data_IF_680646779930
#
_entry.id   IF_680646779930
#
_cell.length_a   1.000
_cell.length_b   1.000
_cell.length_c   1.000
_cell.angle_alpha   90.00
_cell.angle_beta   90.00
_cell.angle_gamma   90.00
#
_symmetry.space_group_name_H-M   'P 1'
#
loop_
_entity.id
_entity.type
_entity.pdbx_description
1 polymer ?
#
# COMPACT_ATOMS: atom_id res chain seq x y z
N UNK A 1 -8.53 6.48 90.02
CA UNK A 1 -8.23 5.99 88.23
C UNK A 1 -9.13 5.04 87.45
N UNK A 2 -9.09 5.18 86.59
CA UNK A 2 -10.02 4.97 85.39
C UNK A 2 -9.78 3.24 85.32
N UNK A 3 -10.50 2.47 85.40
CA UNK A 3 -10.17 0.83 84.62
C UNK A 3 -10.56 0.83 83.13
N UNK A 4 -9.72 0.90 81.94
CA UNK A 4 -9.93 0.63 80.69
C UNK A 4 -10.27 -1.02 80.52
N UNK A 5 -11.30 -1.43 80.50
CA UNK A 5 -11.68 -2.93 79.27
C UNK A 5 -11.34 -2.69 78.25
N UNK A 6 -9.96 -3.55 77.87
CA UNK A 6 -9.46 -3.98 76.74
C UNK A 6 -10.43 -4.88 75.80
N UNK A 7 -11.75 -4.57 75.01
CA UNK A 7 -12.39 -5.50 74.07
C UNK A 7 -11.14 -6.06 72.55
N UNK A 8 -11.19 -7.01 72.84
CA UNK A 8 -10.39 -7.77 71.73
C UNK A 8 -11.80 -8.03 70.46
N UNK A 9 -11.35 -7.34 69.48
CA UNK A 9 -12.08 -7.25 68.23
C UNK A 9 -11.44 -8.95 67.50
N UNK A 10 -12.09 -9.82 67.35
CA UNK A 10 -11.49 -10.54 66.18
C UNK A 10 -12.47 -10.04 65.09
N UNK A 11 -11.08 -9.96 64.07
CA UNK A 11 -11.28 -9.34 62.70
C UNK A 11 -10.90 -10.98 62.08
N UNK A 12 -12.54 -11.52 61.54
CA UNK A 12 -12.77 -12.49 61.09
C UNK A 12 -12.47 -11.98 59.46
N UNK A 13 -11.26 -12.49 58.95
CA UNK A 13 -10.84 -12.73 57.57
C UNK A 13 -11.97 -13.37 56.58
N UNK A 14 -12.82 -13.09 55.96
CA UNK A 14 -13.53 -12.85 54.77
C UNK A 14 -12.65 -13.33 53.55
N UNK A 15 -12.20 -14.20 53.02
CA UNK A 15 -11.38 -14.83 51.98
C UNK A 15 -12.66 -14.32 50.35
N UNK A 16 -12.60 -13.36 50.58
CA UNK A 16 -12.80 -13.04 48.83
C UNK A 16 -12.16 -13.73 47.87
N UNK A 17 -13.03 -14.65 47.44
CA UNK A 17 -12.57 -15.02 46.23
C UNK A 17 -12.91 -14.54 44.68
N UNK A 18 -11.18 -13.73 44.51
CA UNK A 18 -11.83 -13.24 42.98
C UNK A 18 -11.07 -14.01 42.20
N UNK A 19 -12.01 -14.04 41.05
CA UNK A 19 -11.79 -15.28 40.14
C UNK A 19 -10.98 -14.28 39.41
N UNK A 20 -9.80 -14.46 38.77
CA UNK A 20 -9.00 -13.89 37.34
C UNK A 20 -8.73 -14.38 36.30
N UNK A 21 -9.14 -13.54 35.07
CA UNK A 21 -9.81 -13.72 33.92
C UNK A 21 -8.48 -13.44 32.86
N UNK A 22 -7.45 -14.21 32.69
CA UNK A 22 -6.59 -13.35 31.54
C UNK A 22 -6.85 -13.76 30.29
N UNK A 23 -5.84 -13.11 29.41
CA UNK A 23 -6.18 -13.26 27.90
C UNK A 23 -4.76 -13.34 27.20
N UNK A 24 -4.68 -13.75 26.59
CA UNK A 24 -4.24 -14.69 25.36
C UNK A 24 -4.63 -14.49 23.73
N UNK A 25 -3.85 -13.60 23.08
CA UNK A 25 -4.00 -13.50 22.00
C UNK A 25 -3.17 -14.81 20.87
N UNK A 26 -3.98 -15.34 20.16
CA UNK A 26 -3.94 -16.47 19.24
C UNK A 26 -3.73 -15.82 17.99
N UNK A 27 -2.46 -16.27 16.88
CA UNK A 27 -2.28 -16.35 15.46
C UNK A 27 -2.20 -16.90 15.04
N UNK A 28 -3.57 -17.42 14.15
CA UNK A 28 -3.31 -18.61 12.74
C UNK A 28 -3.74 -18.03 11.32
N UNK A 29 -3.18 -19.07 10.69
CA UNK A 29 -3.71 -18.65 9.29
C UNK A 29 -4.91 -19.78 8.02
N UNK A 30 -5.33 -19.34 7.77
CA UNK A 30 -6.72 -19.95 7.16
C UNK A 30 -6.65 -19.39 5.18
N UNK A 31 -6.68 -20.34 5.09
CA UNK A 31 -6.99 -20.54 3.55
C UNK A 31 -8.19 -20.03 2.85
N UNK A 32 -8.04 -18.56 2.59
CA UNK A 32 -9.78 -18.58 2.21
C UNK A 32 -10.14 -18.99 0.34
N UNK A 33 -11.12 -19.82 0.83
CA UNK A 33 -11.73 -20.37 -0.62
C UNK A 33 -11.97 -19.20 -1.75
N UNK A 34 -11.47 -19.14 -2.79
CA UNK A 34 -11.58 -18.80 -4.00
C UNK A 34 -13.47 -18.70 -4.14
N UNK A 35 -14.14 -17.68 -4.76
CA UNK A 35 -15.53 -17.89 -5.06
C UNK A 35 -16.28 -18.73 -6.21
N UNK A 36 -15.29 -18.90 -6.71
CA UNK A 36 -15.13 -19.91 -7.81
C UNK A 36 -13.82 -21.24 -7.57
N UNK A 37 -14.25 -22.39 -6.91
CA UNK A 37 -13.63 -23.16 -6.52
C UNK A 37 -13.54 -24.16 -7.71
N UNK A 38 -12.23 -24.32 -8.02
CA UNK A 38 -11.73 -25.22 -9.57
C UNK A 38 -11.02 -26.67 -8.53
N UNK A 39 -11.11 -27.95 -8.58
CA UNK A 39 -10.50 -29.10 -8.70
C UNK A 39 -8.52 -28.83 -8.43
N UNK A 40 -8.44 -29.59 -7.39
CA UNK A 40 -6.97 -28.87 -7.02
C UNK A 40 -5.75 -29.58 -8.42
N UNK A 41 -6.46 -30.78 -8.99
CA UNK A 41 -5.57 -31.43 -10.18
C UNK A 41 -6.08 -30.32 -11.59
N UNK A 42 -7.15 -29.81 -11.38
CA UNK A 42 -7.39 -28.81 -13.11
C UNK A 42 -6.88 -27.16 -12.27
N UNK A 43 -5.66 -27.06 -11.12
CA UNK A 43 -5.44 -25.17 -11.35
C UNK A 43 -3.97 -24.96 -12.32
N UNK A 44 -5.09 -24.79 -13.42
CA UNK A 44 -3.72 -24.35 -14.08
C UNK A 44 -4.02 -23.13 -14.93
N UNK A 45 -3.42 -22.25 -14.73
CA UNK A 45 -3.35 -20.89 -15.85
C UNK A 45 -2.76 -20.65 -16.66
N UNK A 46 -3.33 -19.50 -17.52
CA UNK A 46 -2.27 -18.87 -18.73
C UNK A 46 -2.61 -17.24 -18.97
N UNK A 47 -2.22 -16.41 -19.05
CA UNK A 47 -2.48 -14.76 -19.03
C UNK A 47 -2.04 -14.75 -20.16
N UNK A 48 -2.84 -13.74 -21.06
CA UNK A 48 -2.17 -13.04 -22.23
C UNK A 48 -2.63 -11.77 -21.67
N UNK A 49 -1.55 -10.42 -21.88
CA UNK A 49 -1.33 -9.38 -22.08
C UNK A 49 -1.58 -8.49 -22.89
N UNK A 50 -2.06 -7.58 -23.78
CA UNK A 50 -2.32 -6.42 -24.65
C UNK A 50 -2.24 -4.90 -23.76
N UNK A 51 -0.64 -4.39 -24.09
CA UNK A 51 -1.20 -3.13 -24.12
C UNK A 51 -0.41 -2.27 -25.23
N UNK A 52 -0.59 -0.94 -25.06
CA UNK A 52 -0.32 0.07 -26.55
C UNK A 52 0.74 0.73 -26.37
N UNK A 53 1.95 0.13 -25.34
CA UNK A 53 3.14 0.18 -24.92
C UNK A 53 4.29 -0.68 -25.24
N UNK A 54 4.41 -0.81 -26.57
CA UNK A 54 5.15 -1.54 -27.30
C UNK A 54 6.69 -0.94 -27.29
N UNK A 55 7.48 0.05 -26.73
CA UNK A 55 8.76 0.04 -26.66
C UNK A 55 9.64 -0.85 -26.05
N UNK A 56 10.40 -1.75 -26.88
CA UNK A 56 11.39 -2.48 -26.81
C UNK A 56 12.82 -2.17 -26.71
N UNK A 57 13.20 -2.60 -25.90
CA UNK A 57 15.08 -2.60 -25.31
C UNK A 57 15.70 -2.31 -26.69
N UNK A 58 15.10 -3.05 -27.81
CA UNK A 58 15.94 -2.88 -29.03
C UNK A 58 15.69 -1.65 -29.68
N UNK A 59 14.44 -1.52 -29.72
CA UNK A 59 13.86 -0.19 -30.57
C UNK A 59 14.76 0.98 -29.80
N UNK A 60 14.98 1.16 -28.26
CA UNK A 60 15.45 2.20 -27.60
C UNK A 60 17.06 2.60 -28.34
N UNK A 61 17.73 1.32 -28.43
CA UNK A 61 19.06 0.69 -28.91
C UNK A 61 19.53 1.47 -30.17
N UNK A 62 18.24 0.88 -31.47
CA UNK A 62 18.30 1.53 -32.58
C UNK A 62 18.35 2.75 -32.67
N UNK A 63 16.85 3.53 -31.89
CA UNK A 63 16.49 4.97 -32.19
C UNK A 63 18.00 5.85 -31.56
N UNK A 64 19.07 5.30 -30.57
CA UNK A 64 19.68 6.12 -29.76
C UNK A 64 20.84 5.65 -31.31
N UNK A 65 21.34 4.51 -31.73
CA UNK A 65 22.62 4.55 -32.65
C UNK A 65 21.77 5.19 -34.33
N UNK A 66 20.78 5.37 -34.36
CA UNK A 66 20.39 6.62 -35.62
C UNK A 66 20.19 7.57 -35.50
N UNK A 67 19.85 8.28 -33.95
CA UNK A 67 20.12 9.65 -33.59
C UNK A 67 22.00 10.19 -33.75
N UNK A 68 22.77 8.96 -33.27
CA UNK A 68 23.85 9.40 -33.39
C UNK A 68 24.38 9.80 -34.83
N UNK A 69 24.15 8.72 -35.93
CA UNK A 69 24.34 8.81 -36.95
C UNK A 69 24.10 9.95 -37.96
N UNK A 70 22.85 10.23 -37.49
CA UNK A 70 22.21 11.82 -38.05
C UNK A 70 22.85 12.77 -37.31
N UNK A 71 23.71 12.77 -35.97
CA UNK A 71 24.75 14.11 -35.70
C UNK A 71 25.61 14.02 -36.01
N UNK A 72 26.26 12.69 -36.77
CA UNK A 72 27.65 12.17 -37.08
C UNK A 72 27.68 13.23 -38.23
N UNK A 73 26.48 12.93 -39.20
CA UNK A 73 26.29 13.31 -40.45
C UNK A 73 26.51 14.84 -40.52
N UNK A 74 25.44 15.50 -39.61
CA UNK A 74 24.98 16.65 -39.62
C UNK A 74 26.75 17.63 -38.74
N UNK A 75 27.41 17.14 -38.26
CA UNK A 75 28.59 17.73 -37.32
C UNK A 75 29.37 18.60 -38.60
N UNK A 76 29.44 18.45 -39.94
CA UNK A 76 29.81 19.46 -40.41
C UNK A 76 29.13 20.62 -40.63
N UNK A 77 27.66 20.81 -40.83
CA UNK A 77 27.11 22.03 -40.36
C UNK A 77 27.25 22.76 -38.97
N UNK A 78 27.08 21.91 -37.58
CA UNK A 78 27.39 22.40 -36.51
C UNK A 78 28.44 22.99 -36.25
N UNK A 79 29.65 22.45 -36.95
CA UNK A 79 31.05 23.24 -37.19
C UNK A 79 30.52 24.72 -37.69
N UNK A 80 30.12 24.57 -39.01
CA UNK A 80 30.10 25.79 -39.53
C UNK A 80 29.23 26.87 -39.13
N UNK A 81 28.11 26.26 -38.22
CA UNK A 81 27.15 27.62 -37.84
C UNK A 81 28.15 27.55 -36.27
N UNK A 82 28.76 27.46 -35.16
CA UNK A 82 29.59 27.31 -34.57
C UNK A 82 30.90 28.49 -35.23
N UNK A 83 31.62 28.46 -36.27
CA UNK A 83 32.03 29.22 -36.71
C UNK A 83 31.46 30.60 -37.13
N UNK A 84 30.42 30.53 -37.73
CA UNK A 84 29.60 31.71 -37.71
C UNK A 84 28.86 32.65 -36.95
N UNK A 85 28.45 32.36 -35.88
CA UNK A 85 28.22 32.71 -34.82
C UNK A 85 29.42 33.26 -34.08
N UNK A 86 30.28 32.36 -33.62
CA UNK A 86 31.78 33.35 -33.68
C UNK A 86 32.07 34.26 -33.93
N UNK A 87 32.30 34.65 -35.43
CA UNK A 87 32.31 35.92 -36.63
C UNK A 87 31.53 37.03 -36.14
N UNK A 88 30.10 36.70 -35.64
CA UNK A 88 29.29 37.21 -35.29
C UNK A 88 29.61 38.02 -33.94
N UNK A 89 29.81 36.95 -32.89
CA UNK A 89 30.67 37.51 -31.55
C UNK A 89 31.40 38.48 -31.63
N UNK A 90 32.36 38.11 -32.63
CA UNK A 90 33.74 39.28 -32.94
C UNK A 90 33.32 40.22 -33.38
N UNK A 91 32.12 40.42 -34.20
CA UNK A 91 31.60 41.97 -34.93
C UNK A 91 30.75 42.68 -33.73
N UNK A 92 30.18 41.74 -33.06
CA UNK A 92 29.20 42.82 -31.37
C UNK A 92 30.22 42.80 -30.74
N UNK A 93 31.48 42.21 -30.58
CA UNK A 93 32.44 42.68 -29.55
C UNK A 93 32.87 43.88 -30.34
N UNK A 94 33.41 44.17 -31.26
CA UNK A 94 34.00 45.13 -31.94
C UNK A 94 33.06 46.11 -31.71
N UNK A 95 31.87 46.04 -31.85
CA UNK A 95 30.85 47.72 -31.55
C UNK A 95 30.53 47.66 -30.13
N UNK A 96 30.93 47.00 -29.50
CA UNK A 96 30.71 46.82 -27.44
C UNK A 96 32.05 47.56 -27.38
N UNK A 97 32.71 47.14 -27.75
CA UNK A 97 34.15 47.85 -27.80
C UNK A 97 34.17 49.82 -27.97
N UNK A 98 33.57 49.69 -29.01
CA UNK A 98 33.09 51.32 -29.42
C UNK A 98 32.07 52.30 -29.12
N UNK A 99 31.19 51.14 -28.09
CA UNK A 99 29.89 51.92 -27.42
C UNK A 99 30.61 52.25 -26.21
N UNK A 100 31.80 51.33 -25.88
CA UNK A 100 32.28 51.44 -24.08
C UNK A 100 33.27 52.43 -24.43
N UNK A 101 33.57 52.65 -25.50
CA UNK A 101 34.26 53.93 -25.38
C UNK A 101 33.95 55.44 -25.52
N UNK A 102 33.40 54.90 -26.08
CA UNK A 102 31.82 56.07 -26.45
C UNK A 102 31.55 56.91 -25.14
N UNK A 103 30.46 55.74 -24.48
CA UNK A 103 30.18 55.90 -23.26
C UNK A 103 30.98 56.54 -22.08
N UNK A 104 32.02 55.99 -21.92
CA UNK A 104 33.37 55.84 -21.27
C UNK A 104 33.81 57.82 -21.46
N UNK A 105 34.27 58.09 -22.66
CA UNK A 105 34.60 59.40 -23.06
C UNK A 105 33.30 60.41 -22.66
N UNK A 106 31.89 60.70 -22.79
CA UNK A 106 30.64 61.38 -22.39
C UNK A 106 30.96 61.30 -21.20
N UNK A 107 30.77 60.10 -20.38
CA UNK A 107 31.18 59.98 -18.73
C UNK A 107 32.37 60.94 -18.47
N UNK A 108 33.41 61.04 -18.67
CA UNK A 108 34.85 61.44 -18.20
C UNK A 108 34.45 63.08 -18.48
N UNK A 109 33.95 63.70 -19.63
CA UNK A 109 33.51 64.68 -20.06
C UNK A 109 32.33 65.35 -18.87
N UNK A 110 31.10 64.55 -18.84
CA UNK A 110 30.76 65.32 -17.76
C UNK A 110 31.29 65.16 -16.29
N UNK A 111 31.52 64.14 -15.74
CA UNK A 111 32.38 63.96 -14.61
C UNK A 111 33.35 65.68 -14.53
N UNK A 112 33.93 65.88 -15.52
CA UNK A 112 35.32 67.19 -15.72
C UNK A 112 34.34 68.25 -15.23
N UNK A 113 33.03 68.00 -15.68
CA UNK A 113 32.22 69.37 -15.49
C UNK A 113 31.67 69.88 -13.81
N UNK A 114 31.28 68.15 -13.35
CA UNK A 114 31.04 68.63 -11.83
C UNK A 114 31.74 69.38 -11.11
N UNK A 115 31.55 69.99 -9.72
CA UNK A 115 32.17 70.90 -8.78
C UNK A 115 32.90 70.11 -8.41
N UNK A 116 34.29 70.72 -7.23
CA UNK A 116 35.41 69.96 -6.63
C UNK A 116 34.67 68.84 -5.76
N UNK A 117 33.50 69.64 -4.65
CA UNK A 117 33.05 68.69 -3.62
C UNK A 117 31.89 67.38 -4.37
N UNK A 118 31.32 67.68 -5.75
CA UNK A 118 30.84 65.83 -6.37
C UNK A 118 31.75 65.16 -6.49
N UNK A 119 33.13 65.97 -7.27
CA UNK A 119 34.21 64.51 -7.90
C UNK A 119 35.02 64.23 -6.61
N UNK A 120 35.38 64.75 -5.80
CA UNK A 120 35.74 63.82 -4.20
C UNK A 120 34.65 63.00 -3.47
N UNK A 121 33.07 63.22 -3.53
CA UNK A 121 32.75 62.32 -3.29
C UNK A 121 32.17 61.54 -3.75
N UNK A 122 32.38 61.67 -5.19
CA UNK A 122 32.06 60.05 -6.27
C UNK A 122 33.42 59.99 -6.14
N UNK A 123 34.69 60.31 -6.65
CA UNK A 123 36.15 59.52 -6.07
C UNK A 123 36.47 58.68 -4.51
N UNK A 124 36.09 59.13 -4.07
CA UNK A 124 35.73 58.24 -2.67
C UNK A 124 34.92 57.32 -2.35
N UNK A 125 33.32 57.14 -3.24
CA UNK A 125 32.75 56.37 -3.33
C UNK A 125 33.35 55.09 -4.71
N UNK A 126 34.66 55.05 -4.91
CA UNK A 126 35.06 54.38 -6.20
C UNK A 126 34.08 54.64 -7.59
N UNK A 127 33.23 55.76 -7.33
CA UNK A 127 32.27 55.56 -8.48
C UNK A 127 33.25 56.71 -10.05
N UNK A 128 34.52 56.80 -9.78
CA UNK A 128 34.75 57.36 -10.68
C UNK A 128 34.61 56.96 -12.66
N UNK A 129 34.36 57.33 -13.38
CA UNK A 129 34.25 56.98 -14.56
C UNK A 129 35.36 56.01 -15.03
N UNK A 130 35.88 54.51 -15.25
CA UNK A 130 36.43 53.85 -15.95
C UNK A 130 36.22 52.98 -16.88
N UNK A 131 36.99 53.05 -18.07
CA UNK A 131 36.78 52.40 -19.38
C UNK A 131 36.85 50.59 -19.05
N UNK A 132 35.44 50.29 -19.02
CA UNK A 132 35.43 48.95 -18.80
C UNK A 132 34.94 48.13 -19.95
N UNK A 133 36.04 47.51 -20.47
CA UNK A 133 36.01 46.73 -22.45
C UNK A 133 35.04 45.11 -22.10
N UNK A 134 34.34 44.75 -22.71
CA UNK A 134 33.65 43.50 -22.72
C UNK A 134 34.94 42.73 -22.85
N UNK A 135 34.95 41.31 -22.58
CA UNK A 135 35.94 39.72 -22.63
C UNK A 135 36.17 39.59 -23.96
N UNK A 136 37.06 39.54 -24.56
CA UNK A 136 37.23 39.40 -26.04
C UNK A 136 36.41 37.51 -26.07
N UNK A 137 35.85 37.36 -27.51
CA UNK A 137 35.45 36.04 -27.98
C UNK A 137 36.72 35.12 -27.95
N UNK A 138 36.36 34.18 -27.41
CA UNK A 138 37.54 32.39 -27.74
C UNK A 138 36.40 31.71 -28.27
N UNK A 139 37.19 31.04 -29.41
CA UNK A 139 36.37 30.44 -30.20
C UNK A 139 36.67 29.04 -29.76
N UNK A 140 35.58 27.94 -29.39
CA UNK A 140 35.68 26.79 -28.84
C UNK A 140 35.40 25.87 -29.55
N UNK A 141 36.03 24.92 -30.50
CA UNK A 141 35.50 23.94 -31.11
C UNK A 141 34.54 22.77 -30.92
N UNK A 142 33.60 22.79 -31.44
CA UNK A 142 32.46 21.32 -30.97
C UNK A 142 32.96 20.15 -31.03
N UNK A 143 32.95 19.48 -30.08
CA UNK A 143 33.81 18.35 -30.17
C UNK A 143 32.89 17.13 -30.81
N UNK A 144 33.37 16.67 -31.43
CA UNK A 144 33.03 15.02 -32.48
C UNK A 144 31.58 14.72 -31.58
N UNK A 145 30.76 14.24 -32.07
CA UNK A 145 29.33 13.20 -31.31
C UNK A 145 29.75 12.25 -30.97
N UNK A 146 29.71 11.48 -29.60
CA UNK A 146 30.86 10.13 -28.97
C UNK A 146 29.01 9.19 -28.91
N UNK A 147 28.73 8.34 -29.61
CA UNK A 147 27.88 7.48 -28.96
C UNK A 147 27.89 7.14 -27.41
N UNK A 148 26.77 7.39 -26.92
CA UNK A 148 26.69 6.63 -25.50
C UNK A 148 25.56 5.75 -25.40
N UNK A 149 25.44 4.09 -24.56
CA UNK A 149 24.86 3.79 -25.07
C UNK A 149 23.53 4.29 -23.61
N UNK A 150 22.52 4.12 -24.33
CA UNK A 150 21.01 5.38 -23.82
C UNK A 150 20.88 4.04 -22.11
N UNK A 151 20.59 4.91 -20.94
CA UNK A 151 20.30 4.79 -19.81
C UNK A 151 18.68 3.69 -20.02
N UNK A 152 18.86 2.65 -20.44
CA UNK A 152 17.17 2.20 -20.62
C UNK A 152 16.32 2.56 -19.14
N UNK A 153 16.78 2.83 -18.01
CA UNK A 153 15.70 3.24 -16.85
C UNK A 153 15.29 4.78 -17.38
N UNK A 154 15.63 5.33 -18.02
CA UNK A 154 15.14 6.72 -18.45
C UNK A 154 14.26 6.96 -19.74
N UNK A 155 13.73 5.15 -19.83
CA UNK A 155 12.60 4.80 -21.16
C UNK A 155 11.66 4.11 -20.33
N UNK A 156 10.25 4.33 -21.00
CA UNK A 156 9.15 3.80 -20.60
C UNK A 156 9.01 2.46 -21.56
N UNK A 157 10.00 1.59 -21.51
CA UNK A 157 9.98 -0.06 -21.82
C UNK A 157 9.31 -0.27 -21.49
N UNK A 158 8.33 -1.27 -22.05
CA UNK A 158 6.98 -2.15 -21.87
C UNK A 158 6.71 -3.45 -22.65
N UNK A 159 6.89 -4.71 -22.09
CA UNK A 159 6.99 -5.71 -22.86
C UNK A 159 5.35 -6.92 -22.18
N UNK A 160 4.98 -6.87 -22.71
CA UNK A 160 3.46 -7.62 -22.78
C UNK A 160 4.08 -8.88 -21.82
N UNK A 161 5.13 -9.36 -22.82
CA UNK A 161 4.89 -11.06 -21.71
C UNK A 161 5.86 -10.83 -20.48
N UNK A 162 6.68 -9.61 -20.02
CA UNK A 162 6.92 -9.04 -18.77
C UNK A 162 5.80 -8.53 -18.00
N UNK A 163 4.56 -7.89 -18.59
CA UNK A 163 3.45 -7.74 -17.73
C UNK A 163 2.98 -8.98 -17.86
N UNK A 164 2.90 -9.92 -18.29
CA UNK A 164 1.96 -11.39 -17.85
C UNK A 164 2.67 -11.94 -17.01
N UNK A 165 3.87 -11.67 -16.96
CA UNK A 165 4.58 -12.55 -15.72
C UNK A 165 4.47 -11.98 -13.98
N UNK A 166 4.09 -11.18 -14.47
CA UNK A 166 3.92 -10.26 -12.97
C UNK A 166 2.55 -10.43 -12.69
N UNK A 167 1.56 -10.94 -13.70
CA UNK A 167 -0.02 -11.68 -13.03
C UNK A 167 0.29 -13.06 -12.40
N UNK A 168 -0.11 -13.03 -11.12
CA UNK A 168 -0.26 -14.75 -10.53
C UNK A 168 -1.80 -15.01 -10.40
N UNK A 169 -2.40 -16.14 -10.06
CA UNK A 169 -3.25 -16.60 -9.80
C UNK A 169 -2.49 -17.15 -8.36
N UNK A 170 -3.09 -16.88 -7.30
CA UNK A 170 -2.91 -18.48 -5.69
C UNK A 170 -2.98 -19.17 -5.92
N UNK A 171 -2.42 -20.29 -5.97
CA UNK A 171 -2.54 -21.99 -5.67
C UNK A 171 -3.07 -22.39 -7.14
N UNK A 172 -2.48 -21.60 -8.07
CA UNK A 172 -2.44 -22.43 -9.81
C UNK A 172 -1.39 -22.21 -10.22
N UNK A 173 -0.73 -22.96 -10.81
CA UNK A 173 0.16 -23.35 -11.89
C UNK A 173 -0.04 -23.20 -13.37
N UNK A 174 1.10 -22.09 -13.48
CA UNK A 174 1.57 -21.86 -14.97
C UNK A 174 1.83 -23.00 -15.77
N UNK A 175 0.96 -22.90 -16.86
CA UNK A 175 0.53 -24.05 -17.58
C UNK A 175 -0.30 -24.23 -18.60
N UNK A 176 -0.82 -25.43 -19.54
CA UNK A 176 -1.68 -25.94 -20.10
C UNK A 176 -3.41 -25.54 -19.63
N UNK A 177 -4.23 -24.22 -19.86
CA UNK A 177 -5.02 -23.84 -18.81
C UNK A 177 -6.20 -24.07 -18.92
N UNK A 178 -6.78 -24.54 -17.59
CA UNK A 178 -8.08 -24.64 -17.62
C UNK A 178 -8.68 -23.18 -17.38
N UNK A 179 -8.22 -22.03 -16.82
CA UNK A 179 -8.63 -20.53 -16.70
C UNK A 179 -7.52 -20.06 -17.84
N UNK A 180 -8.43 -19.56 -18.84
CA UNK A 180 -7.54 -18.53 -19.85
C UNK A 180 -7.73 -17.08 -18.87
N UNK A 181 -6.74 -16.09 -19.04
CA UNK A 181 -7.20 -14.72 -18.37
C UNK A 181 -6.51 -13.61 -19.42
N UNK A 182 -7.11 -13.35 -20.40
CA UNK A 182 -7.01 -12.21 -21.48
C UNK A 182 -6.91 -10.27 -20.59
N UNK A 183 -5.70 -9.77 -20.44
CA UNK A 183 -5.94 -8.24 -20.08
C UNK A 183 -5.74 -7.35 -21.51
N UNK A 184 -6.70 -6.55 -21.06
CA UNK A 184 -6.20 -5.80 -22.57
C UNK A 184 -6.68 -4.40 -21.63
N UNK A 185 -4.95 -3.18 -21.99
CA UNK A 185 -5.08 -2.26 -21.46
C UNK A 185 -5.16 -1.05 -22.15
N UNK A 186 -5.86 0.00 -21.83
CA UNK A 186 -5.82 1.15 -22.47
C UNK A 186 -4.70 2.19 -22.21
N UNK A 187 -4.72 3.11 -23.35
CA UNK A 187 -3.23 4.06 -23.01
C UNK A 187 -3.84 4.89 -21.73
N UNK A 188 -3.12 5.18 -20.75
CA UNK A 188 -3.90 6.48 -19.58
C UNK A 188 -4.00 7.76 -20.54
N UNK A 189 -5.26 8.04 -20.30
CA UNK A 189 -6.14 9.15 -20.29
C UNK A 189 -5.76 10.33 -19.62
N UNK A 190 -5.29 11.44 -19.88
CA UNK A 190 -5.11 12.78 -18.87
C UNK A 190 -6.23 13.37 -19.38
N UNK A 191 -6.37 13.92 -18.28
CA UNK A 191 -7.71 14.84 -18.55
C UNK A 191 -7.38 16.20 -17.28
N UNK A 192 -7.34 17.52 -18.05
CA UNK A 192 -7.18 18.43 -17.07
C UNK A 192 -8.77 19.30 -16.96
N UNK A 193 -8.86 19.23 -15.45
CA UNK A 193 -10.12 19.94 -14.67
C UNK A 193 -9.57 21.23 -14.16
N UNK A 194 -10.08 22.67 -13.97
CA UNK A 194 -9.54 23.57 -13.30
C UNK A 194 -8.10 23.81 -13.02
N UNK A 195 -7.50 23.53 -14.48
CA UNK A 195 -5.52 23.56 -14.01
C UNK A 195 -5.04 22.68 -13.22
N UNK A 196 -5.81 21.44 -12.93
CA UNK A 196 -5.41 19.81 -11.96
C UNK A 196 -5.78 18.88 -13.31
N UNK A 197 -4.41 18.00 -12.99
CA UNK A 197 -4.52 16.91 -14.04
C UNK A 197 -5.13 15.98 -13.25
N UNK A 198 -5.93 14.49 -13.95
CA UNK A 198 -6.37 13.42 -13.35
C UNK A 198 -6.06 12.92 -14.60
N UNK A 199 -6.01 11.13 -14.26
CA UNK A 199 -6.07 10.42 -15.14
C UNK A 199 -7.15 8.97 -15.02
N UNK A 200 -6.99 7.85 -15.85
CA UNK A 200 -7.05 6.77 -15.99
C UNK A 200 -6.63 6.31 -16.30
N UNK A 201 -6.64 4.57 -16.56
CA UNK A 201 -5.96 3.64 -17.68
C UNK A 201 -6.96 2.40 -17.42
N UNK A 202 -8.16 2.55 -18.11
CA UNK A 202 -8.72 1.13 -17.86
C UNK A 202 -8.39 0.17 -18.78
N UNK A 203 -8.78 -0.74 -17.69
CA UNK A 203 -8.28 -2.06 -18.29
C UNK A 203 -9.16 -3.48 -17.89
N UNK A 204 -9.69 -4.04 -19.59
CA UNK A 204 -10.36 -5.45 -19.16
C UNK A 204 -10.10 -6.44 -19.22
N UNK A 205 -10.85 -7.00 -18.40
CA UNK A 205 -9.90 -8.51 -17.93
C UNK A 205 -11.27 -9.47 -18.47
N UNK A 206 -11.30 -10.56 -19.44
CA UNK A 206 -11.79 -11.97 -19.76
C UNK A 206 -11.16 -12.77 -18.94
N UNK A 207 -12.10 -13.21 -18.30
CA UNK A 207 -11.30 -15.43 -17.64
C UNK A 207 -12.46 -16.17 -18.29
N UNK A 208 -12.10 -17.21 -19.32
CA UNK A 208 -12.67 -18.03 -19.44
C UNK A 208 -12.30 -19.15 -18.76
N UNK A 209 -13.08 -19.89 -18.61
CA UNK A 209 -13.19 -21.40 -18.20
C UNK A 209 -13.52 -22.47 -18.94
N UNK A 210 -12.35 -23.50 -19.30
CA UNK A 210 -12.52 -24.73 -20.20
C UNK A 210 -12.73 -23.89 -21.34
N UNK A 211 -12.53 -22.66 -22.18
CA UNK A 211 -12.83 -22.39 -23.29
C UNK A 211 -14.20 -21.36 -22.66
N UNK A 212 -15.19 -21.59 -21.90
CA UNK A 212 -16.05 -20.14 -21.70
C UNK A 212 -16.17 -19.38 -20.92
N UNK A 213 -16.51 -18.36 -21.31
CA UNK A 213 -16.60 -16.91 -20.42
C UNK A 213 -16.84 -16.82 -19.57
N UNK A 214 -16.40 -16.47 -18.49
CA UNK A 214 -17.16 -16.49 -16.83
C UNK A 214 -17.08 -14.96 -16.74
N UNK A 215 -15.73 -14.34 -16.88
CA UNK A 215 -15.81 -12.77 -16.41
C UNK A 215 -15.67 -11.99 -17.52
N UNK A 216 -16.23 -10.84 -17.31
CA UNK A 216 -15.38 -9.88 -18.25
C UNK A 216 -16.09 -8.64 -18.03
N UNK A 217 -15.14 -7.99 -17.54
CA UNK A 217 -15.27 -6.55 -16.57
C UNK A 217 -14.27 -5.53 -16.90
N UNK A 218 -14.47 -4.26 -16.91
CA UNK A 218 -13.16 -3.27 -16.63
C UNK A 218 -13.00 -3.04 -15.23
N UNK A 219 -12.13 -2.87 -15.32
CA UNK A 219 -11.33 -2.09 -14.11
C UNK A 219 -10.63 -0.75 -14.72
N UNK A 220 -10.09 0.32 -12.86
CA UNK A 220 -9.62 1.36 -13.32
C UNK A 220 -10.04 2.39 -14.54
N UNK A 221 -11.45 2.66 -14.59
CA UNK A 221 -12.28 3.43 -15.56
C UNK A 221 -12.15 4.93 -14.78
N UNK A 222 -12.17 5.05 -13.54
CA UNK A 222 -12.76 6.24 -12.71
C UNK A 222 -11.44 6.89 -12.81
N UNK A 223 -11.31 8.36 -13.40
CA UNK A 223 -10.29 9.84 -13.50
C UNK A 223 -9.60 9.65 -11.63
N UNK A 224 -8.32 9.18 -11.72
CA UNK A 224 -8.12 9.84 -9.79
C UNK A 224 -7.06 11.12 -10.10
N UNK A 225 -6.71 12.22 -8.90
CA UNK A 225 -6.32 12.71 -8.89
C UNK A 225 -4.26 12.79 -9.39
N UNK A 226 -4.03 13.33 -10.06
CA UNK A 226 -2.35 13.15 -10.47
C UNK A 226 -1.75 14.04 -9.92
N UNK A 227 -2.28 15.56 -9.91
CA UNK A 227 -1.09 16.81 -10.04
C UNK A 227 -2.19 18.21 -9.86
N UNK A 228 -1.49 19.13 -9.41
CA UNK A 228 -2.35 20.31 -9.15
C UNK A 228 -1.39 21.57 -9.97
N UNK A 229 -1.22 20.45 -11.20
CA UNK A 229 -1.04 21.25 -12.64
C UNK A 229 -1.15 21.01 -13.78
N UNK A 230 -1.53 21.12 -15.13
CA UNK A 230 -2.08 20.87 -15.92
C UNK A 230 -1.01 20.06 -16.64
N UNK A 231 -1.79 18.88 -17.46
CA UNK A 231 -0.93 18.07 -18.22
C UNK A 231 0.23 17.89 -18.57
N UNK A 232 0.09 19.09 -19.28
CA UNK A 232 1.78 19.51 -20.26
C UNK A 232 3.02 19.59 -19.43
N UNK A 233 2.23 20.09 -18.08
CA UNK A 233 3.75 20.02 -17.57
C UNK A 233 3.94 19.45 -16.81
N UNK A 234 3.41 17.87 -16.49
CA UNK A 234 3.71 16.79 -15.89
C UNK A 234 4.96 16.13 -16.58
N UNK A 235 5.61 15.02 -16.19
CA UNK A 235 5.78 13.16 -16.58
C UNK A 235 5.46 13.02 -16.96
N UNK A 236 4.59 12.82 -18.16
CA UNK A 236 3.82 11.17 -18.59
C UNK A 236 4.18 9.89 -18.18
N UNK A 237 5.35 10.07 -19.11
CA UNK A 237 5.68 8.98 -18.94
C UNK A 237 5.98 7.99 -17.35
N UNK A 238 6.30 9.04 -16.86
CA UNK A 238 6.66 8.48 -15.42
C UNK A 238 5.25 8.14 -14.74
N UNK A 239 4.49 9.09 -14.85
CA UNK A 239 3.32 8.98 -14.72
C UNK A 239 2.45 7.45 -15.10
N UNK A 240 2.39 7.77 -16.66
CA UNK A 240 2.35 6.09 -17.00
C UNK A 240 2.80 4.81 -16.68
N UNK A 241 4.38 4.72 -16.09
CA UNK A 241 4.77 3.50 -15.20
C UNK A 241 3.61 3.41 -14.26
N UNK A 242 3.68 4.14 -13.53
CA UNK A 242 2.56 4.28 -11.96
C UNK A 242 1.38 3.72 -12.41
N UNK A 243 0.25 4.18 -13.60
CA UNK A 243 -0.54 3.35 -13.41
C UNK A 243 -0.58 2.02 -14.45
N UNK A 244 0.46 2.01 -14.72
CA UNK A 244 0.59 0.22 -15.79
C UNK A 244 1.00 0.07 -13.78
N UNK A 245 1.74 -0.44 -13.42
CA UNK A 245 2.19 -1.17 -11.84
C UNK A 245 1.24 -0.79 -11.28
N UNK A 246 -0.23 0.09 -10.87
CA UNK A 246 -0.93 0.14 -10.09
C UNK A 246 -2.18 -0.70 -10.53
N UNK A 247 -2.52 -0.68 -12.07
CA UNK A 247 -3.18 -1.93 -12.63
C UNK A 247 -2.86 -3.39 -12.88
N UNK A 248 -1.67 -3.68 -12.71
CA UNK A 248 -1.24 -5.12 -12.18
C UNK A 248 -1.36 -5.62 -11.04
N UNK A 249 -1.49 -4.55 -10.18
CA UNK A 249 -1.89 -4.85 -8.67
C UNK A 249 -3.36 -5.10 -8.43
N UNK A 250 -3.35 -3.84 -9.16
CA UNK A 250 -5.22 -4.31 -9.62
C UNK A 250 -5.75 -5.65 -9.76
N UNK A 251 -5.08 -5.95 -10.96
CA UNK A 251 -5.85 -7.02 -11.75
C UNK A 251 -5.55 -8.45 -10.87
N UNK A 252 -4.34 -8.98 -9.78
CA UNK A 252 -3.68 -9.74 -9.11
C UNK A 252 -5.03 -9.54 -8.35
N UNK A 253 -5.19 -8.49 -7.49
CA UNK A 253 -6.02 -8.21 -6.70
C UNK A 253 -7.71 -8.96 -6.69
N UNK A 254 -8.12 -8.27 -7.91
CA UNK A 254 -9.26 -8.87 -8.79
C UNK A 254 -9.21 -10.42 -8.92
N UNK A 255 -8.16 -11.31 -9.63
CA UNK A 255 -8.47 -12.48 -10.32
C UNK A 255 -7.63 -13.32 -8.94
N UNK A 256 -6.81 -12.82 -7.61
CA UNK A 256 -6.83 -13.93 -6.56
C UNK A 256 -8.51 -13.46 -5.43
N UNK A 257 -9.37 -12.60 -5.31
CA UNK A 257 -10.56 -12.56 -4.97
C UNK A 257 -11.34 -13.49 -5.78
N UNK A 258 -11.60 -13.51 -7.17
CA UNK A 258 -12.33 -14.70 -8.06
C UNK A 258 -11.81 -15.77 -7.62
N UNK A 259 -10.56 -16.34 -7.98
CA UNK A 259 -10.24 -17.21 -8.03
C UNK A 259 -8.90 -17.89 -7.29
N UNK A 260 -7.88 -17.06 -6.47
CA UNK A 260 -6.97 -17.30 -5.86
C UNK A 260 -7.37 -18.13 -4.80
N UNK A 261 -6.62 -18.73 -4.19
CA UNK A 261 -6.25 -19.11 -2.73
C UNK A 261 -5.70 -18.25 -1.64
N UNK A 262 -6.34 -17.12 -0.90
CA UNK A 262 -5.75 -16.63 -0.13
C UNK A 262 -5.43 -16.45 1.15
N UNK A 263 -3.70 -16.60 1.68
CA UNK A 263 -3.74 -17.27 3.23
C UNK A 263 -4.37 -15.71 3.81
N UNK A 264 -4.81 -15.92 4.42
CA UNK A 264 -5.19 -14.99 5.55
C UNK A 264 -5.00 -15.41 7.44
N UNK A 265 -3.72 -14.06 7.33
CA UNK A 265 -3.20 -13.75 8.57
C UNK A 265 -3.97 -13.62 9.58
N UNK A 266 -4.39 -13.94 10.77
CA UNK A 266 -5.92 -13.51 11.51
C UNK A 266 -5.16 -14.13 12.86
N UNK A 267 -5.91 -12.90 14.14
CA UNK A 267 -5.81 -12.68 15.38
C UNK A 267 -7.07 -12.91 16.21
N UNK A 268 -7.02 -14.31 17.00
CA UNK A 268 -7.87 -14.06 18.22
C UNK A 268 -7.53 -13.88 19.62
N UNK A 269 -8.35 -12.49 20.34
CA UNK A 269 -8.13 -12.40 21.68
C UNK A 269 -9.22 -13.63 22.35
N UNK A 270 -8.03 -14.95 23.10
CA UNK A 270 -9.31 -15.64 24.05
C UNK A 270 -8.64 -15.77 25.49
N UNK A 271 -10.01 -15.07 26.58
CA UNK A 271 -9.82 -15.59 27.76
C UNK A 271 -9.54 -16.66 28.71
N UNK A 272 -9.33 -16.45 29.46
CA UNK A 272 -9.61 -17.60 30.12
C UNK A 272 -9.26 -17.42 31.90
N UNK A 273 -9.74 -18.89 32.72
CA UNK A 273 -9.81 -18.73 34.33
C UNK A 273 -8.35 -19.00 34.88
N UNK A 274 -8.17 -18.23 35.52
CA UNK A 274 -6.46 -18.51 36.76
C UNK A 274 -7.07 -19.74 37.08
N UNK A 275 -6.27 -20.99 36.33
CA UNK A 275 -6.78 -22.43 37.40
C UNK A 275 -6.00 -22.50 38.59
N UNK A 276 -6.68 -22.88 39.66
CA UNK A 276 -5.78 -23.90 40.84
C UNK A 276 -6.30 -25.30 41.38
N UNK A 277 -6.84 -26.10 40.37
CA UNK A 277 -7.82 -26.91 40.32
C UNK A 277 -9.32 -27.25 39.99
N UNK A 278 -9.73 -25.91 39.91
CA UNK A 278 -11.51 -25.53 40.38
C UNK A 278 -11.88 -25.74 38.92
N UNK A 279 -11.00 -25.28 37.67
CA UNK A 279 -11.48 -25.06 36.54
C UNK A 279 -10.46 -25.74 35.26
N UNK A 280 -10.40 -26.76 35.83
CA UNK A 280 -9.28 -27.91 35.01
C UNK A 280 -10.40 -28.38 33.46
N UNK A 281 -11.49 -28.37 33.29
CA UNK A 281 -12.50 -28.74 32.58
C UNK A 281 -12.37 -26.79 31.44
N UNK A 282 -12.06 -26.11 31.67
CA UNK A 282 -11.81 -24.55 31.20
C UNK A 282 -10.44 -24.51 30.61
N UNK A 283 -9.59 -24.48 31.32
CA UNK A 283 -7.97 -24.86 31.19
C UNK A 283 -7.95 -26.13 30.17
N UNK A 284 -8.32 -27.24 30.35
CA UNK A 284 -8.43 -28.25 28.62
C UNK A 284 -9.13 -27.42 27.42
N UNK A 285 -10.59 -26.61 27.58
CA UNK A 285 -11.10 -26.28 26.55
C UNK A 285 -10.36 -25.13 25.56
N UNK A 286 -9.59 -24.07 26.66
CA UNK A 286 -8.80 -23.55 26.51
C UNK A 286 -7.27 -24.16 25.52
N UNK A 287 -7.40 -24.76 26.12
CA UNK A 287 -5.41 -25.61 25.38
C UNK A 287 -6.20 -26.22 23.91
N UNK A 288 -7.38 -26.94 24.08
CA UNK A 288 -7.86 -27.30 22.64
C UNK A 288 -8.42 -26.24 21.78
N UNK A 289 -8.85 -25.13 22.21
CA UNK A 289 -9.22 -24.04 21.05
C UNK A 289 -7.72 -23.37 20.61
N UNK A 290 -6.87 -23.08 21.64
CA UNK A 290 -4.89 -22.23 20.88
C UNK A 290 -4.50 -22.96 20.26
N UNK A 291 -4.22 -24.54 20.56
CA UNK A 291 -2.85 -25.65 20.22
C UNK A 291 -3.84 -25.86 18.82
N UNK A 292 -5.47 -26.47 18.13
CA UNK A 292 -5.75 -26.08 17.40
C UNK A 292 -6.00 -25.24 16.60
N UNK A 293 -6.36 -23.64 16.70
CA UNK A 293 -5.97 -22.54 16.13
C UNK A 293 -4.62 -22.68 15.20
N UNK A 294 -3.39 -22.51 16.21
CA UNK A 294 -1.79 -22.74 16.19
C UNK A 294 -2.06 -24.00 14.69
N UNK A 295 -2.59 -24.92 14.70
CA UNK A 295 -1.99 -25.86 13.89
C UNK A 295 -3.38 -25.39 12.59
N UNK A 296 -3.69 -24.59 12.25
CA UNK A 296 -4.70 -24.09 11.22
C UNK A 296 -3.35 -24.03 9.93
N UNK A 297 -3.69 -24.26 8.94
CA UNK A 297 -2.84 -24.48 8.06
C UNK A 297 -3.44 -23.45 6.25
N UNK A 298 -2.27 -22.76 5.37
CA UNK A 298 -3.23 -21.76 4.60
C UNK A 298 -2.94 -22.89 3.71
N UNK A 299 -3.25 -24.08 3.22
CA UNK A 299 -3.02 -24.92 2.29
C UNK A 299 -4.30 -25.61 1.44
N UNK A 300 -4.20 -25.98 0.56
CA UNK A 300 -4.85 -26.98 -0.22
C UNK A 300 -5.60 -28.05 0.33
N UNK A 301 -4.72 -28.69 0.91
CA UNK A 301 -5.20 -29.93 1.49
C UNK A 301 -6.19 -29.63 3.22
N UNK A 302 -7.14 -29.89 2.98
CA UNK A 302 -8.09 -29.45 4.12
C UNK A 302 -7.90 -30.56 5.35
N UNK A 303 -7.12 -31.73 5.31
CA UNK A 303 -7.25 -32.92 5.58
C UNK A 303 -6.95 -32.68 7.77
N UNK A 304 -5.98 -32.02 7.76
CA UNK A 304 -4.84 -31.29 8.97
C UNK A 304 -6.58 -29.90 9.59
N UNK A 305 -6.65 -29.42 8.63
CA UNK A 305 -7.79 -28.46 9.10
C UNK A 305 -8.56 -29.06 9.48
N UNK A 306 -9.17 -29.68 9.06
CA UNK A 306 -10.52 -30.64 9.27
C UNK A 306 -10.23 -31.49 10.96
N UNK A 307 -8.71 -31.82 11.02
CA UNK A 307 -8.58 -32.37 12.47
C UNK A 307 -8.49 -31.40 13.13
N UNK A 308 -8.06 -30.23 12.63
CA UNK A 308 -7.87 -29.81 13.55
C UNK A 308 -9.35 -28.23 14.35
N UNK A 309 -10.12 -28.17 13.29
CA UNK A 309 -11.42 -27.97 13.83
C UNK A 309 -12.44 -28.60 14.35
N UNK A 310 -12.30 -30.28 14.52
CA UNK A 310 -13.00 -31.72 15.06
C UNK A 310 -12.61 -31.47 16.40
N UNK A 311 -11.25 -31.49 16.85
CA UNK A 311 -10.27 -31.37 18.06
C UNK A 311 -10.86 -29.77 18.53
N UNK A 312 -10.40 -28.73 18.02
CA UNK A 312 -11.34 -27.49 18.38
C UNK A 312 -13.05 -27.02 19.07
N UNK A 313 -13.71 -28.33 17.89
CA UNK A 313 -14.99 -28.44 18.50
C UNK A 313 -15.09 -29.04 20.03
N UNK A 314 -14.65 -29.81 20.43
CA UNK A 314 -14.02 -30.45 21.72
C UNK A 314 -13.62 -28.97 22.68
N UNK A 315 -13.28 -28.33 22.71
CA UNK A 315 -13.24 -27.20 23.66
C UNK A 315 -14.48 -26.00 23.62
N UNK A 316 -15.04 -26.21 22.21
CA UNK A 316 -16.02 -24.96 22.26
C UNK A 316 -17.43 -25.68 22.96
N UNK A 317 -17.09 -27.29 22.74
CA UNK A 317 -18.59 -28.00 23.48
C UNK A 317 -17.83 -28.21 24.82
N UNK A 318 -16.66 -27.71 25.48
CA UNK A 318 -17.17 -27.79 26.69
C UNK A 318 -17.30 -26.44 27.38
N UNK A 319 -16.98 -25.09 26.62
CA UNK A 319 -17.53 -24.10 27.17
C UNK A 319 -19.17 -24.06 27.04
N UNK A 320 -19.90 -24.51 25.98
CA UNK A 320 -21.23 -24.59 25.76
C UNK A 320 -21.61 -25.49 26.77
N UNK A 321 -21.70 -26.47 27.77
CA UNK A 321 -21.84 -27.29 28.23
C UNK A 321 -21.61 -26.62 29.98
N UNK A 322 -20.39 -25.48 29.87
CA UNK A 322 -20.06 -24.74 30.81
C UNK A 322 -21.44 -23.47 31.48
N UNK A 323 -21.68 -22.56 30.05
CA UNK A 323 -22.78 -22.04 29.91
C UNK A 323 -23.93 -22.39 30.56
N UNK A 324 -24.34 -23.81 30.41
CA UNK A 324 -25.22 -24.40 31.22
C UNK A 324 -25.62 -24.42 32.33
N UNK A 325 -24.31 -24.68 33.39
CA UNK A 325 -24.07 -24.32 34.74
C UNK A 325 -24.05 -23.40 35.55
N UNK A 326 -23.94 -22.38 34.71
CA UNK A 326 -23.85 -20.61 35.09
C UNK A 326 -24.95 -20.09 35.69
N UNK A 327 -24.64 -19.80 37.12
CA UNK A 327 -25.41 -19.13 37.92
C UNK A 327 -25.17 -17.81 38.03
N UNK A 328 -26.32 -17.08 36.76
CA UNK A 328 -25.65 -15.78 36.60
C UNK A 328 -26.10 -14.34 38.02
N UNK A 329 -26.77 -15.33 38.80
CA UNK A 329 -27.64 -14.42 39.89
C UNK A 329 -26.40 -14.77 41.62
N UNK A 330 -26.08 -15.37 41.24
CA UNK A 330 -24.93 -15.65 42.54
C UNK A 330 -23.76 -15.64 42.01
N UNK A 331 -23.34 -14.39 42.51
CA UNK A 331 -21.51 -13.84 42.44
C UNK A 331 -20.67 -14.76 43.05
N UNK A 332 -21.25 -15.52 44.01
CA UNK A 332 -20.31 -16.55 44.84
C UNK A 332 -19.87 -17.72 44.18
N UNK A 333 -20.95 -18.07 43.41
CA UNK A 333 -21.38 -19.71 42.83
C UNK A 333 -19.51 -19.56 41.49
N UNK A 334 -19.33 -20.71 41.82
CA UNK A 334 -17.86 -21.36 41.12
C UNK A 334 -18.36 -20.52 39.46
N UNK A 335 -19.31 -21.45 39.08
CA UNK A 335 -19.91 -20.67 37.64
C UNK A 335 -21.00 -19.55 37.51
N UNK A 336 -19.81 -18.60 38.18
CA UNK A 336 -20.96 -17.14 37.75
C UNK A 336 -20.70 -16.50 36.48
N UNK A 337 -21.56 -15.15 36.73
CA UNK A 337 -21.30 -14.30 35.91
C UNK A 337 -20.31 -14.10 35.50
N UNK A 338 -19.31 -14.01 35.98
CA UNK A 338 -18.26 -13.42 35.16
C UNK A 338 -17.24 -14.47 34.54
N UNK A 339 -17.52 -16.00 34.64
CA UNK A 339 -17.17 -17.15 34.09
C UNK A 339 -17.87 -16.68 32.77
N UNK A 340 -19.81 -17.03 32.78
CA UNK A 340 -20.52 -16.89 32.11
C UNK A 340 -19.95 -15.64 30.82
N UNK A 341 -19.62 -14.52 31.04
CA UNK A 341 -19.23 -13.65 30.32
C UNK A 341 -18.10 -13.58 29.24
N UNK A 342 -16.79 -14.46 29.89
CA UNK A 342 -15.47 -14.08 28.91
C UNK A 342 -16.56 -15.42 28.09
N UNK A 343 -16.52 -16.81 28.70
CA UNK A 343 -17.13 -17.86 27.60
C UNK A 343 -17.71 -17.79 26.45
N UNK A 344 -18.71 -16.60 26.82
CA UNK A 344 -19.77 -15.74 25.52
C UNK A 344 -18.65 -15.05 24.44
N UNK A 345 -17.56 -14.09 25.15
CA UNK A 345 -17.19 -13.26 24.39
C UNK A 345 -15.95 -14.53 23.45
N UNK A 346 -15.87 -15.34 24.14
CA UNK A 346 -14.47 -16.59 23.28
C UNK A 346 -15.36 -16.78 22.12
N UNK A 347 -16.67 -17.38 22.45
CA UNK A 347 -17.38 -17.71 21.55
C UNK A 347 -17.65 -17.37 20.25
N UNK A 348 -18.04 -15.82 20.47
CA UNK A 348 -18.43 -14.72 19.66
C UNK A 348 -16.91 -14.42 18.79
N UNK A 349 -15.61 -14.36 19.38
CA UNK A 349 -14.92 -13.51 18.89
C UNK A 349 -13.75 -14.73 18.18
N UNK A 350 -13.65 -16.25 18.53
CA UNK A 350 -13.44 -17.42 17.46
C UNK A 350 -14.56 -17.63 16.53
N UNK A 351 -15.72 -17.51 16.47
CA UNK A 351 -16.50 -17.46 15.10
C UNK A 351 -16.19 -16.63 14.65
N UNK A 352 -16.61 -15.25 14.59
CA UNK A 352 -16.15 -13.79 14.48
C UNK A 352 -14.58 -13.71 13.35
N UNK A 353 -13.13 -14.52 14.11
CA UNK A 353 -12.29 -14.72 13.72
C UNK A 353 -12.43 -15.67 12.30
N UNK A 354 -13.05 -16.49 12.50
CA UNK A 354 -13.18 -18.05 11.74
C UNK A 354 -14.00 -17.73 10.31
N UNK A 355 -14.67 -16.21 10.66
CA UNK A 355 -16.11 -15.81 9.35
C UNK A 355 -16.89 -16.95 9.37
N UNK A 356 -17.12 -17.55 10.69
CA UNK A 356 -18.83 -18.33 11.01
C UNK A 356 -19.65 -17.59 11.49
N UNK A 357 -19.97 -16.64 10.51
CA UNK A 357 -21.01 -15.21 11.23
C UNK A 357 -22.52 -15.89 11.52
N UNK A 358 -22.74 -17.19 11.24
CA UNK A 358 -24.04 -17.85 11.75
C UNK A 358 -23.85 -17.87 13.14
N UNK A 359 -22.94 -19.08 13.59
CA UNK A 359 -22.78 -19.19 14.64
C UNK A 359 -22.18 -18.01 16.16
N UNK A 360 -21.40 -17.06 15.20
CA UNK A 360 -20.80 -15.97 15.74
C UNK A 360 -22.59 -15.26 16.44
N UNK A 361 -23.53 -15.05 15.57
CA UNK A 361 -24.91 -14.41 16.22
C UNK A 361 -25.39 -15.21 16.89
N UNK A 362 -25.99 -16.57 16.68
CA UNK A 362 -26.16 -17.45 17.79
C UNK A 362 -25.72 -16.87 19.22
N UNK A 363 -24.38 -17.10 19.45
CA UNK A 363 -24.18 -16.57 20.81
C UNK A 363 -23.77 -15.37 20.82
N UNK A 364 -24.37 -14.54 20.21
CA UNK A 364 -24.35 -13.08 20.65
C UNK A 364 -25.80 -12.84 21.08
N UNK A 365 -26.56 -13.37 20.58
CA UNK A 365 -28.05 -13.43 20.60
C UNK A 365 -28.43 -14.16 22.01
N UNK A 366 -27.81 -15.40 22.28
CA UNK A 366 -27.58 -16.35 23.47
C UNK A 366 -27.08 -14.96 25.28
N UNK A 367 -26.00 -14.52 24.07
CA UNK A 367 -25.48 -13.28 25.64
C UNK A 367 -26.06 -12.12 25.54
N UNK A 368 -27.11 -11.83 24.90
CA UNK A 368 -28.08 -10.65 24.97
C UNK A 368 -29.04 -10.98 25.54
N UNK A 369 -29.56 -12.15 25.41
CA UNK A 369 -30.68 -12.51 26.62
C UNK A 369 -29.90 -12.32 27.96
N UNK A 370 -28.78 -12.33 28.07
CA UNK A 370 -28.10 -12.65 29.57
C UNK A 370 -27.17 -11.03 30.12
N UNK A 371 -27.79 -10.02 28.94
CA UNK A 371 -26.97 -9.15 29.53
C UNK A 371 -27.12 -7.86 30.63
N UNK A 372 -28.24 -8.40 30.86
CA UNK A 372 -28.67 -7.26 32.53
C UNK A 372 -27.82 -8.07 33.67
N UNK A 373 -27.71 -9.55 33.95
CA UNK A 373 -26.95 -10.26 34.74
C UNK A 373 -25.72 -10.07 34.37
N UNK A 374 -25.16 -10.11 33.45
CA UNK A 374 -23.64 -10.03 32.77
C UNK A 374 -22.62 -8.68 33.42
N UNK A 375 -23.61 -7.78 33.71
CA UNK A 375 -22.59 -6.17 33.81
C UNK A 375 -21.53 -5.95 33.20
N UNK A 376 -21.91 -5.55 31.93
CA UNK A 376 -20.60 -5.28 30.78
C UNK A 376 -20.04 -4.06 31.27
N UNK A 377 -19.10 -3.59 31.46
CA UNK A 377 -18.17 -2.41 31.50
C UNK A 377 -17.88 -1.76 30.35
N UNK A 378 -17.59 -0.91 30.29
CA UNK A 378 -17.86 0.58 28.79
C UNK A 378 -16.70 -0.36 27.84
N UNK A 379 -15.96 -1.09 28.14
CA UNK A 379 -15.09 -1.25 26.75
C UNK A 379 -15.54 -2.84 26.82
N UNK A 380 -15.79 -3.31 27.23
CA UNK A 380 -16.94 -4.67 26.91
C UNK A 380 -18.34 -4.61 26.17
N UNK A 381 -18.67 -3.42 26.77
CA UNK A 381 -20.05 -2.80 25.78
C UNK A 381 -19.75 -2.58 24.52
N UNK A 382 -18.21 -1.73 24.16
CA UNK A 382 -17.71 -0.88 23.05
C UNK A 382 -17.33 -2.16 22.14
N UNK A 383 -16.47 -2.87 23.01
CA UNK A 383 -16.26 -4.67 22.22
C UNK A 383 -17.43 -5.20 21.63
N UNK A 384 -18.44 -5.72 22.20
CA UNK A 384 -19.43 -6.26 21.49
C UNK A 384 -20.06 -5.48 20.65
N UNK A 385 -20.29 -4.00 20.49
CA UNK A 385 -20.41 -3.00 19.50
C UNK A 385 -19.74 -3.72 18.09
N UNK A 386 -18.45 -3.41 18.15
CA UNK A 386 -17.87 -4.12 17.21
C UNK A 386 -18.08 -5.70 16.73
N UNK A 387 -17.92 -6.19 17.58
CA UNK A 387 -18.66 -7.69 16.84
C UNK A 387 -19.84 -7.77 16.13
N UNK A 388 -20.83 -7.12 16.60
CA UNK A 388 -21.49 -6.89 16.51
C UNK A 388 -21.58 -6.70 14.89
N UNK A 389 -21.00 -5.64 14.54
CA UNK A 389 -20.79 -4.59 13.30
C UNK A 389 -20.27 -5.91 12.22
N UNK A 390 -19.17 -6.83 12.81
CA UNK A 390 -18.03 -7.42 12.06
C UNK A 390 -19.36 -8.99 11.41
N UNK A 391 -19.83 -9.10 12.59
CA UNK A 391 -21.24 -10.04 12.06
C UNK A 391 -22.22 -9.63 10.67
N UNK A 392 -22.98 -8.60 11.24
CA UNK A 392 -23.90 -8.07 10.55
C UNK A 392 -23.78 -7.09 9.09
N UNK A 393 -22.38 -6.92 9.06
CA UNK A 393 -21.78 -6.18 7.68
C UNK A 393 -20.84 -7.61 6.72
#
# INVERSE_FOLDING_TARGET
MRKFLLSLSVISALSVHAQSINSETVDFRVLKAPQTSISENSRTYNITVNSPYNLTKEDVIKQAKKEHQEAVANFSNTIAESQSDYQQSLKDYNEEIIKAKEKFALESAEFKKMSLLERLTLQEKGLKPQLQLPSKPVYSKPSPPVYREPNLNDYFIVDNNVLASQIAIDGYKKGNPNVDVYVTMEKVNFQDNAGQTYANQPTKIVVKENGTEKINTTISQDFTFVSSQPSDNINKPTEEKKYLGNNIKAINTFLNDNYGYKTLNKQVKLEFVKNKGEFDDLEKAHIYVTTNLRKLQANSDQTNNNIAFANMKKGTDIWEQTLKKVNYKDKKAPYNAKIGKYINFNLIRLNVALENKKDAEKYLNEMQEKLVDLDLSYNEKAELKQLENQIYK
#
